data_IF_575364113556
#
_entry.id   IF_575364113556
#
_cell.length_a   1.000
_cell.length_b   1.000
_cell.length_c   1.000
_cell.angle_alpha   90.00
_cell.angle_beta   90.00
_cell.angle_gamma   90.00
#
_symmetry.space_group_name_H-M   'P 1'
#
loop_
_entity.id
_entity.type
_entity.pdbx_description
1 polymer ?
#
# COMPACT_ATOMS: atom_id res chain seq x y z
N UNK A 1 18.70 -16.76 9.29
CA UNK A 1 20.10 -17.04 9.66
C UNK A 1 19.89 -18.32 10.75
N UNK A 2 19.24 -18.14 11.38
CA UNK A 2 19.13 -19.36 12.45
C UNK A 2 19.19 -20.73 11.98
N UNK A 3 18.07 -21.08 11.06
CA UNK A 3 17.28 -21.84 10.56
C UNK A 3 18.31 -22.93 9.71
N UNK A 4 19.16 -21.68 8.55
CA UNK A 4 20.09 -22.82 7.60
C UNK A 4 21.38 -23.21 8.56
N UNK A 5 21.68 -22.26 9.50
CA UNK A 5 22.98 -22.92 10.84
C UNK A 5 22.45 -24.17 11.55
N UNK A 6 21.04 -24.25 11.70
CA UNK A 6 20.45 -25.11 12.29
C UNK A 6 20.21 -26.85 10.87
N UNK A 7 20.19 -26.19 9.78
CA UNK A 7 19.60 -27.16 8.85
C UNK A 7 20.20 -26.92 7.71
N UNK A 8 21.65 -27.48 8.30
CA UNK A 8 22.49 -27.37 6.62
C UNK A 8 21.59 -28.05 5.44
N UNK A 9 21.31 -28.64 5.33
CA UNK A 9 20.71 -29.75 3.90
C UNK A 9 19.47 -28.90 3.37
N UNK A 10 18.80 -27.62 3.81
CA UNK A 10 17.84 -27.10 3.20
C UNK A 10 18.65 -25.81 2.44
N UNK A 11 19.97 -25.65 2.90
CA UNK A 11 20.68 -24.63 1.91
C UNK A 11 20.90 -24.54 0.82
N UNK A 12 20.11 -24.18 -0.15
CA UNK A 12 20.24 -23.77 -1.59
C UNK A 12 21.13 -22.71 -1.98
N UNK A 13 22.16 -22.77 -2.09
CA UNK A 13 23.56 -22.18 -2.59
C UNK A 13 23.41 -20.98 -3.86
N UNK A 14 22.69 -21.25 -4.66
CA UNK A 14 21.94 -20.40 -5.16
C UNK A 14 20.90 -19.08 -4.74
N UNK A 15 20.32 -19.62 -4.02
CA UNK A 15 19.47 -18.27 -3.12
C UNK A 15 20.65 -17.85 -2.16
N UNK A 16 21.69 -18.33 -1.67
CA UNK A 16 22.68 -17.38 -1.18
C UNK A 16 22.83 -16.18 -1.92
N UNK A 17 23.86 -16.62 -3.70
CA UNK A 17 24.18 -15.30 -4.09
C UNK A 17 23.02 -14.44 -4.68
N UNK A 18 21.90 -14.81 -4.20
CA UNK A 18 20.23 -13.57 -4.32
C UNK A 18 20.37 -13.58 -2.90
N UNK A 19 20.47 -13.76 -1.91
CA UNK A 19 19.87 -13.36 -1.08
C UNK A 19 20.65 -12.79 0.10
N UNK A 20 22.04 -13.22 0.21
CA UNK A 20 23.22 -12.27 0.71
C UNK A 20 24.50 -12.49 -0.41
N UNK A 21 23.97 -11.21 -1.46
CA UNK A 21 24.72 -10.71 -2.17
C UNK A 21 26.01 -10.21 -1.22
N UNK A 22 27.05 -10.03 -0.51
CA UNK A 22 27.79 -9.67 0.22
C UNK A 22 28.29 -11.04 1.16
N UNK A 23 29.22 -12.21 0.08
CA UNK A 23 29.99 -13.07 1.18
C UNK A 23 30.77 -12.61 2.48
N UNK A 24 31.18 -11.09 2.47
CA UNK A 24 32.62 -10.74 2.99
C UNK A 24 31.90 -9.91 4.25
N UNK A 25 30.33 -9.75 4.32
CA UNK A 25 29.64 -9.28 5.43
C UNK A 25 28.51 -10.34 5.69
N UNK A 26 28.84 -11.22 6.63
CA UNK A 26 27.85 -12.30 7.69
C UNK A 26 26.72 -11.36 8.37
N UNK A 27 25.19 -11.49 7.82
CA UNK A 27 24.31 -10.43 8.31
C UNK A 27 24.49 -11.43 9.91
N UNK A 28 24.58 -10.96 10.93
CA UNK A 28 23.92 -11.41 12.36
C UNK A 28 22.40 -10.38 12.48
N UNK A 29 21.94 -11.45 13.84
CA UNK A 29 20.86 -10.93 14.44
C UNK A 29 20.82 -9.52 14.67
N UNK A 30 21.88 -9.28 15.00
CA UNK A 30 22.09 -7.88 15.66
C UNK A 30 22.40 -6.64 14.60
N UNK A 31 21.94 -7.17 13.73
CA UNK A 31 21.72 -6.27 12.31
C UNK A 31 20.34 -5.82 11.74
N UNK A 32 19.88 -6.76 13.14
CA UNK A 32 17.71 -6.28 12.31
C UNK A 32 17.87 -5.49 13.83
N UNK A 33 17.30 -4.01 13.75
CA UNK A 33 16.44 -3.71 14.34
C UNK A 33 15.79 -2.15 14.28
N UNK A 34 14.60 -2.07 15.17
CA UNK A 34 13.28 -1.29 14.84
C UNK A 34 14.32 0.64 14.44
N UNK A 35 14.35 0.86 13.40
CA UNK A 35 14.45 2.66 13.36
C UNK A 35 13.25 3.36 13.27
N UNK A 36 13.32 4.69 13.38
CA UNK A 36 12.56 5.41 13.61
C UNK A 36 11.42 5.39 11.88
N UNK A 37 12.29 5.58 11.12
CA UNK A 37 11.57 5.33 9.50
C UNK A 37 11.00 3.54 9.19
N UNK A 38 11.81 3.40 10.28
CA UNK A 38 10.47 1.69 10.09
C UNK A 38 9.17 1.95 10.31
N UNK A 39 9.53 2.30 12.07
CA UNK A 39 8.58 2.35 12.43
C UNK A 39 6.72 3.43 12.00
N UNK A 40 7.61 4.70 11.51
CA UNK A 40 6.84 6.18 10.76
C UNK A 40 6.47 5.14 9.33
N UNK A 41 7.15 4.04 8.39
CA UNK A 41 6.83 4.05 7.21
C UNK A 41 5.16 2.27 7.73
N UNK A 42 5.39 1.66 8.70
CA UNK A 42 4.76 0.59 9.05
C UNK A 42 3.51 1.27 9.48
N UNK A 43 3.37 2.44 10.34
CA UNK A 43 2.22 3.40 11.01
C UNK A 43 1.45 3.49 9.70
N UNK A 44 1.99 4.16 9.18
CA UNK A 44 1.43 4.50 7.96
C UNK A 44 0.61 3.42 6.74
N UNK A 45 1.62 2.11 6.28
CA UNK A 45 1.34 1.25 6.37
C UNK A 45 -0.12 0.58 6.69
N UNK A 46 -0.19 0.55 7.90
CA UNK A 46 -1.14 -0.27 9.05
C UNK A 46 -2.36 0.80 8.83
N UNK A 47 -2.11 2.23 9.16
CA UNK A 47 -3.17 3.34 8.87
C UNK A 47 -4.09 3.47 7.69
N UNK A 48 -3.25 3.42 6.56
CA UNK A 48 -3.87 3.40 5.45
C UNK A 48 -4.50 1.80 5.22
N UNK A 49 -4.14 0.35 5.49
CA UNK A 49 -5.12 -1.08 6.03
C UNK A 49 -5.87 -0.79 6.70
N UNK A 50 -6.20 0.05 7.69
CA UNK A 50 -6.91 -0.22 8.46
C UNK A 50 -8.14 1.00 7.70
N UNK A 51 -7.70 2.34 6.99
CA UNK A 51 -8.75 2.73 6.92
C UNK A 51 -9.55 2.47 5.36
N UNK A 52 -8.84 1.72 4.54
CA UNK A 52 -9.48 0.59 3.85
C UNK A 52 -10.00 -0.92 4.23
N UNK A 53 -10.27 -1.07 5.54
CA UNK A 53 -10.67 -1.94 6.09
C UNK A 53 -11.93 -1.19 6.36
N UNK A 54 -12.05 -0.06 7.04
CA UNK A 54 -13.05 0.68 7.56
C UNK A 54 -13.99 0.95 6.21
N UNK A 55 -13.24 1.69 5.30
CA UNK A 55 -13.98 1.71 3.98
C UNK A 55 -14.93 0.71 3.69
N UNK A 56 -14.11 -1.02 3.95
CA UNK A 56 -15.03 -1.96 3.34
C UNK A 56 -15.88 -2.43 4.44
N UNK A 57 -16.10 -2.28 5.38
CA UNK A 57 -16.74 -2.51 6.60
C UNK A 57 -17.71 -1.50 6.60
N UNK A 58 -17.94 -0.09 6.11
CA UNK A 58 -18.92 1.12 5.64
C UNK A 58 -19.68 0.45 4.60
N UNK A 59 -19.09 0.12 3.73
CA UNK A 59 -19.99 -0.25 2.34
C UNK A 59 -20.70 -1.39 3.22
N UNK A 60 -19.92 -2.54 3.68
CA UNK A 60 -20.91 -3.57 3.96
C UNK A 60 -21.68 -4.45 2.92
N UNK A 61 -22.67 -4.86 3.12
CA UNK A 61 -23.15 -5.82 1.96
C UNK A 61 -23.25 -5.30 0.28
N UNK A 62 -22.74 -3.75 0.45
CA UNK A 62 -22.87 -2.96 -0.51
C UNK A 62 -21.60 -3.33 -1.63
N UNK A 63 -20.56 -3.62 -0.57
CA UNK A 63 -19.29 -4.05 -1.30
C UNK A 63 -19.43 -5.34 -2.41
N UNK A 64 -19.48 -4.82 -4.04
CA UNK A 64 -19.31 -5.84 -4.73
C UNK A 64 -17.91 -5.63 -5.54
N UNK A 65 -16.86 -6.47 -5.45
CA UNK A 65 -15.94 -6.08 -5.91
C UNK A 65 -15.55 -6.36 -7.56
N UNK A 66 -16.99 -6.56 -8.40
CA UNK A 66 -17.09 -6.61 -9.72
C UNK A 66 -17.98 -4.97 -9.58
N UNK A 67 -17.59 -4.20 -10.87
CA UNK A 67 -18.51 -2.97 -10.95
C UNK A 67 -20.26 -3.63 -11.39
N UNK A 68 -21.01 -4.51 -10.82
CA UNK A 68 -21.97 -5.17 -11.13
C UNK A 68 -22.98 -4.88 -9.62
N UNK A 69 -23.58 -3.58 -10.23
CA UNK A 69 -25.07 -2.74 -9.74
C UNK A 69 -26.02 -3.67 -9.21
N UNK A 70 -26.50 -4.35 -8.24
CA UNK A 70 -27.30 -4.40 -7.66
C UNK A 70 -28.57 -3.65 -7.46
N UNK A 71 -29.41 -3.54 -8.04
CA UNK A 71 -30.62 -2.86 -8.28
C UNK A 71 -30.70 -1.97 -6.90
N UNK A 72 -30.49 -2.60 -6.02
CA UNK A 72 -30.90 -1.61 -4.88
C UNK A 72 -29.72 -1.41 -4.30
N UNK A 73 -28.83 -0.55 -4.65
CA UNK A 73 -27.18 0.08 -4.26
C UNK A 73 -27.80 1.43 -4.15
N UNK A 74 -27.92 1.55 -2.11
CA UNK A 74 -27.61 3.17 -1.92
C UNK A 74 -26.84 3.84 -1.90
N UNK A 75 -26.19 5.22 -2.35
CA UNK A 75 -24.96 6.12 -2.10
C UNK A 75 -25.18 6.17 -0.40
N UNK A 76 -23.61 5.31 -0.21
CA UNK A 76 -23.17 5.53 1.35
C UNK A 76 -22.33 6.52 1.48
N UNK A 77 -22.92 7.48 2.47
CA UNK A 77 -22.34 8.84 2.35
C UNK A 77 -21.94 8.95 4.03
N UNK A 78 -21.67 7.76 5.00
CA UNK A 78 -21.38 7.82 6.28
C UNK A 78 -19.78 7.35 6.65
N UNK A 79 -19.21 7.88 7.59
CA UNK A 79 -18.14 7.03 8.14
C UNK A 79 -17.45 7.67 7.53
N UNK A 80 -15.75 7.14 6.75
CA UNK A 80 -14.98 7.15 5.72
C UNK A 80 -15.64 8.50 4.61
N UNK A 81 -16.38 8.08 4.24
CA UNK A 81 -17.37 8.64 3.17
C UNK A 81 -17.91 9.72 3.17
N UNK A 82 -17.95 10.72 4.67
CA UNK A 82 -18.30 12.00 4.76
C UNK A 82 -17.34 12.92 4.84
N UNK A 83 -15.70 12.05 4.67
CA UNK A 83 -15.02 13.12 4.36
C UNK A 83 -14.18 13.54 3.51
N UNK A 84 -14.15 12.30 2.98
CA UNK A 84 -14.13 12.44 1.58
C UNK A 84 -14.66 11.31 0.64
N UNK A 85 -14.73 11.67 -0.85
CA UNK A 85 -15.65 10.87 -1.62
C UNK A 85 -15.07 9.13 -1.91
N UNK A 86 -13.40 9.56 -1.87
CA UNK A 86 -12.81 8.37 -2.02
C UNK A 86 -11.40 7.44 -1.08
N UNK A 87 -12.18 7.44 0.13
CA UNK A 87 -11.84 7.53 1.50
C UNK A 87 -10.56 5.78 1.36
N UNK A 88 -11.22 4.95 0.66
CA UNK A 88 -10.14 3.89 0.17
C UNK A 88 -8.68 3.66 -0.35
N UNK A 89 -8.77 4.88 -1.62
CA UNK A 89 -7.85 5.93 -2.40
C UNK A 89 -6.49 6.50 -1.24
N UNK A 90 -7.71 7.02 -0.62
CA UNK A 90 -6.75 8.23 0.44
C UNK A 90 -5.99 7.33 1.23
N UNK A 91 -6.71 5.73 1.63
CA UNK A 91 -6.02 4.70 2.20
C UNK A 91 -4.20 3.96 1.65
N UNK A 92 -4.41 4.15 0.39
CA UNK A 92 -3.53 3.68 -0.82
C UNK A 92 -2.38 4.92 -1.10
N UNK A 93 -2.98 5.88 -0.91
CA UNK A 93 -1.38 7.16 -1.02
C UNK A 93 -0.99 6.90 0.42
N UNK A 94 -1.05 6.56 1.68
CA UNK A 94 -0.57 6.54 2.85
C UNK A 94 -0.23 5.34 2.66
N UNK A 95 -0.13 4.37 2.29
CA UNK A 95 0.21 2.98 2.57
C UNK A 95 0.83 2.50 1.69
N UNK A 96 1.21 3.02 0.32
CA UNK A 96 2.11 2.43 -0.35
C UNK A 96 3.49 2.89 -0.55
N UNK A 97 3.68 4.39 0.02
CA UNK A 97 4.68 5.66 0.22
C UNK A 97 5.00 4.30 1.95
N UNK A 98 4.37 4.21 3.10
CA UNK A 98 5.02 3.65 4.23
C UNK A 98 5.34 2.67 3.72
N UNK A 99 4.84 1.36 2.97
CA UNK A 99 5.50 0.07 2.58
C UNK A 99 6.73 0.19 2.51
N UNK A 100 6.75 1.00 1.22
CA UNK A 100 8.27 1.34 -0.03
C UNK A 100 9.55 1.86 1.41
N UNK A 101 9.49 2.77 2.21
CA UNK A 101 9.98 3.48 3.46
C UNK A 101 10.13 2.48 4.35
N UNK A 102 9.60 1.32 5.01
CA UNK A 102 9.76 0.13 5.59
C UNK A 102 10.45 -0.52 5.33
N UNK A 103 10.24 -1.29 3.71
CA UNK A 103 11.09 -2.35 2.96
C UNK A 103 12.27 -2.36 2.51
N UNK A 104 12.53 -0.84 1.58
CA UNK A 104 13.55 -0.56 1.48
C UNK A 104 14.54 0.39 1.79
N UNK A 105 14.14 1.62 2.51
CA UNK A 105 15.12 2.42 3.06
C UNK A 105 14.85 2.84 4.53
N UNK A 106 14.39 1.83 5.23
CA UNK A 106 15.09 1.24 6.87
C UNK A 106 16.26 0.69 6.86
N UNK A 107 17.29 1.48 7.81
CA UNK A 107 18.34 0.53 8.17
C UNK A 107 17.45 -0.41 9.44
N UNK A 108 18.03 -1.21 9.41
CA UNK A 108 18.05 -2.66 10.39
C UNK A 108 17.00 -3.10 9.24
N UNK A 109 16.69 -3.42 8.53
CA UNK A 109 15.93 -3.74 6.84
C UNK A 109 16.67 -4.91 6.85
N UNK A 110 16.64 -6.00 6.31
CA UNK A 110 17.07 -6.75 5.39
C UNK A 110 17.52 -6.33 3.67
N UNK A 111 16.77 -5.59 3.34
CA UNK A 111 16.86 -5.07 2.00
C UNK A 111 18.54 -3.94 2.29
N UNK A 112 18.66 -2.79 3.46
CA UNK A 112 19.47 -2.27 3.83
C UNK A 112 21.21 -3.23 4.18
N UNK A 113 20.30 -3.95 5.12
CA UNK A 113 21.75 -4.43 5.65
C UNK A 113 22.44 -5.30 4.67
N UNK A 114 21.78 -6.36 3.80
CA UNK A 114 22.12 -7.32 3.01
C UNK A 114 22.90 -6.44 1.61
N UNK A 115 22.83 -5.22 1.82
CA UNK A 115 23.44 -4.19 0.77
C UNK A 115 22.90 -4.30 -0.40
N UNK A 116 21.41 -4.93 -1.00
CA UNK A 116 20.98 -4.88 -2.21
C UNK A 116 20.93 -3.51 -2.95
N UNK A 117 20.77 -2.69 -2.21
CA UNK A 117 21.17 -1.32 -3.32
C UNK A 117 22.28 -1.51 -4.09
N UNK A 118 23.67 -2.11 -2.99
CA UNK A 118 25.49 -1.79 -4.09
C UNK A 118 25.30 -3.34 -5.11
N UNK A 119 24.00 -3.85 -5.18
CA UNK A 119 23.85 -4.90 -6.14
C UNK A 119 22.98 -4.49 -7.38
N UNK A 120 23.44 -4.77 -8.84
CA UNK A 120 22.65 -4.86 -9.85
C UNK A 120 21.48 -5.17 -9.62
N UNK A 121 21.19 -6.93 -9.05
CA UNK A 121 20.00 -7.55 -9.00
C UNK A 121 19.09 -6.61 -8.04
N UNK A 122 19.55 -6.31 -7.12
CA UNK A 122 19.00 -5.43 -5.94
C UNK A 122 18.08 -4.06 -6.71
N UNK A 123 19.26 -3.20 -6.90
CA UNK A 123 18.70 -2.06 -8.04
C UNK A 123 17.79 -2.21 -8.70
N UNK A 124 17.97 -3.48 -9.54
CA UNK A 124 16.57 -3.69 -10.60
C UNK A 124 15.74 -4.03 -10.28
N UNK A 125 15.35 -4.91 -8.73
CA UNK A 125 14.19 -5.31 -8.16
C UNK A 125 13.74 -4.09 -7.48
N UNK A 126 14.68 -3.49 -6.73
CA UNK A 126 13.91 -2.10 -5.94
C UNK A 126 13.68 -1.13 -7.20
N UNK A 127 14.06 -1.15 -8.27
CA UNK A 127 13.55 0.21 -8.91
C UNK A 127 12.08 -0.90 -9.53
N UNK A 128 11.76 -1.75 -9.69
CA UNK A 128 10.86 -2.26 -10.45
C UNK A 128 9.79 -2.53 -9.04
N UNK A 129 10.05 -2.57 -8.10
CA UNK A 129 9.00 -2.39 -6.92
C UNK A 129 8.75 -0.71 -6.76
N UNK A 130 9.56 0.06 -6.30
CA UNK A 130 8.93 1.12 -6.46
C UNK A 130 8.20 1.90 -7.60
N UNK A 131 8.93 1.28 -8.96
CA UNK A 131 8.07 1.83 -9.87
C UNK A 131 6.09 0.71 -10.40
N UNK A 132 6.61 -0.22 -9.95
CA UNK A 132 5.29 -0.70 -9.37
C UNK A 132 3.94 0.08 -8.56
N UNK A 133 4.94 -0.38 -7.89
CA UNK A 133 3.96 0.80 -6.22
C UNK A 133 3.11 2.15 -7.16
N UNK A 134 4.18 2.91 -7.67
CA UNK A 134 3.74 4.05 -8.23
C UNK A 134 2.87 4.08 -8.88
N UNK A 135 3.45 3.09 -10.33
CA UNK A 135 2.13 2.50 -11.02
C UNK A 135 0.43 2.41 -10.67
N UNK A 136 0.66 1.30 -9.55
CA UNK A 136 -0.42 1.01 -8.68
C UNK A 136 -1.44 2.29 -8.38
N UNK A 137 -0.06 3.19 -7.27
CA UNK A 137 -0.94 4.42 -7.05
C UNK A 137 -1.56 5.26 -8.63
N UNK A 138 -1.21 5.43 -9.64
CA UNK A 138 -1.24 6.13 -10.22
C UNK A 138 -2.88 5.67 -10.66
N UNK A 139 -2.37 4.37 -11.32
CA UNK A 139 -3.80 3.52 -11.76
C UNK A 139 -5.03 3.84 -10.64
N UNK A 140 -4.60 3.39 -9.74
CA UNK A 140 -5.75 3.67 -8.62
C UNK A 140 -6.93 5.27 -8.54
N UNK A 141 -5.55 6.37 -8.61
CA UNK A 141 -6.25 7.55 -8.81
C UNK A 141 -6.71 7.46 -10.10
N UNK A 142 -6.19 7.07 -11.11
CA UNK A 142 -6.45 7.92 -12.66
C UNK A 142 -8.37 7.02 -12.50
N UNK A 143 -8.75 6.26 -11.77
CA UNK A 143 -10.05 5.89 -11.99
C UNK A 143 -10.92 6.88 -11.14
N UNK A 144 -10.90 7.64 -10.29
CA UNK A 144 -11.32 8.44 -9.30
C UNK A 144 -12.57 9.08 -10.01
N UNK A 145 -11.95 9.97 -11.28
CA UNK A 145 -12.67 10.78 -12.26
C UNK A 145 -13.95 9.93 -12.57
N UNK A 146 -13.82 8.19 -13.25
CA UNK A 146 -14.17 7.21 -13.98
C UNK A 146 -15.57 7.07 -12.70
N UNK A 147 -15.02 6.25 -11.13
CA UNK A 147 -15.93 6.34 -10.72
C UNK A 147 -17.20 7.35 -10.24
N UNK A 148 -16.44 8.71 -10.23
CA UNK A 148 -17.11 9.55 -9.51
C UNK A 148 -18.74 10.10 -10.92
N UNK A 149 -17.81 9.87 -12.19
CA UNK A 149 -18.75 10.35 -13.22
C UNK A 149 -19.50 9.22 -12.99
N UNK A 150 -19.32 7.38 -12.51
CA UNK A 150 -20.27 6.70 -13.00
C UNK A 150 -21.36 6.79 -11.54
N UNK A 151 -21.27 7.69 -10.31
CA UNK A 151 -22.03 7.34 -9.68
C UNK A 151 -22.60 8.41 -9.63
N UNK A 152 -22.37 9.87 -10.32
CA UNK A 152 -23.47 10.65 -10.86
C UNK A 152 -24.47 10.67 -11.72
N UNK A 153 -23.96 9.57 -12.88
CA UNK A 153 -25.08 8.53 -13.58
C UNK A 153 -26.38 8.10 -13.06
N UNK A 154 -25.52 7.38 -12.03
CA UNK A 154 -26.57 6.19 -11.50
C UNK A 154 -27.55 7.30 -10.38
N UNK A 155 -26.97 8.05 -9.65
CA UNK A 155 -27.27 8.59 -8.01
C UNK A 155 -28.08 9.84 -8.02
N UNK A 156 -27.72 10.56 -10.00
CA UNK A 156 -28.27 11.66 -9.83
C UNK A 156 -28.06 12.92 -8.92
N UNK A 157 -29.31 13.96 -8.37
CA UNK A 157 -29.11 14.50 -7.63
C UNK A 157 -28.76 14.50 -6.19
N UNK A 158 -28.78 12.70 -5.54
CA UNK A 158 -28.27 12.56 -4.46
C UNK A 158 -27.01 12.49 -4.24
N UNK A 159 -25.85 12.08 -5.73
CA UNK A 159 -24.42 12.45 -5.20
C UNK A 159 -24.29 13.75 -5.62
N UNK A 160 -24.95 14.42 -6.10
CA UNK A 160 -24.74 16.22 -6.65
C UNK A 160 -24.46 16.47 -4.72
N UNK A 161 -26.16 16.33 -4.09
CA UNK A 161 -25.96 16.94 -2.80
C UNK A 161 -24.87 16.36 -1.82
N UNK A 162 -24.56 15.92 -2.15
CA UNK A 162 -23.26 14.89 -1.11
C UNK A 162 -22.29 14.87 -1.66
N UNK A 163 -21.69 15.62 -2.99
CA UNK A 163 -20.14 15.75 -3.59
C UNK A 163 -20.23 17.00 -3.09
N UNK A 164 -21.36 18.17 -2.88
CA UNK A 164 -20.79 19.30 -2.41
C UNK A 164 -20.75 19.41 -0.74
N UNK A 165 -21.31 18.61 -0.15
CA UNK A 165 -20.81 18.33 1.48
C UNK A 165 -19.77 17.61 1.23
N UNK A 166 -19.44 16.54 0.51
CA UNK A 166 -18.30 15.89 0.62
C UNK A 166 -17.43 16.46 -0.69
N UNK A 167 -16.56 17.43 -0.35
CA UNK A 167 -16.20 18.05 -1.65
C UNK A 167 -14.60 17.06 -2.64
N UNK A 168 -14.17 17.02 -1.35
CA UNK A 168 -12.71 16.50 -1.70
C UNK A 168 -13.01 14.72 -1.88
N UNK A 169 -12.53 14.51 -3.88
CA UNK A 169 -12.18 13.19 -3.47
C UNK A 169 -11.16 12.53 -3.34
N UNK A 170 -10.29 12.63 -2.57
CA UNK A 170 -9.37 12.01 -2.37
C UNK A 170 -8.71 12.68 -1.23
N UNK A 171 -7.94 13.48 -1.04
CA UNK A 171 -6.98 14.11 -0.75
C UNK A 171 -7.75 15.36 -0.18
N UNK A 172 -7.90 15.71 1.53
CA UNK A 172 -8.67 16.60 2.37
C UNK A 172 -7.69 17.97 1.53
N UNK A 173 -8.38 19.14 1.49
CA UNK A 173 -7.98 20.02 0.75
C UNK A 173 -7.16 20.59 -0.36
N UNK A 174 -7.32 19.38 -0.53
CA UNK A 174 -6.04 19.36 -2.21
C UNK A 174 -7.37 19.05 -3.18
N UNK A 175 -7.76 17.83 -3.03
CA UNK A 175 -8.39 17.33 -4.35
C UNK A 175 -9.57 16.46 -3.98
#
# INVERSE_FOLDING_TARGET
MALAAVYPSLRISALDSILLPDPSKPLSTSDFYLTIPFVIGSLFLSAGALLRQACYRTLGRHFTFQLSLQKDHKLVTEGPYSFVRHPSYLGMIIALPGMAVAQLFSSGTWWIQSGMWHTWQGQIFGAYWISFLSYVCWALLSRVPKEDAMLQAQFGEQWVSWSKKTRYAVIPYVW
#
